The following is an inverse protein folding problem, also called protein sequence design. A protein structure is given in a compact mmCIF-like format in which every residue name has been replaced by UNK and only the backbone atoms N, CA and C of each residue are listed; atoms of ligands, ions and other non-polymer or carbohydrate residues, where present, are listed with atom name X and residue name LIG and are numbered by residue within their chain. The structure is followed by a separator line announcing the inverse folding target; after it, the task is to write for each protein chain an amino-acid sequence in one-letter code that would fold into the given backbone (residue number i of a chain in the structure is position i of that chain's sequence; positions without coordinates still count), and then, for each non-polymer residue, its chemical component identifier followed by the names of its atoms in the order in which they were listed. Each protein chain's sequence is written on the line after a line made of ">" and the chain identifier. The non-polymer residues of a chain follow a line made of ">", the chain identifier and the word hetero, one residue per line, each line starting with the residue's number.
data_IF_621014397853
#
_entry.id   IF_621014397853
#
_cell.length_a   1.000
_cell.length_b   1.000
_cell.length_c   1.000
_cell.angle_alpha   90.00
_cell.angle_beta   90.00
_cell.angle_gamma   90.00
#
_symmetry.space_group_name_H-M   'P 1'
#
loop_
_entity.id
_entity.type
_entity.pdbx_description
1 polymer ?
#
# COMPACT_ATOMS: atom_id res chain seq x y z
N UNK A 1 15.54 -7.64 -8.30
CA UNK A 1 14.48 -7.61 -8.14
C UNK A 1 14.61 -6.97 -6.35
N UNK A 2 13.09 -5.64 -6.22
CA UNK A 2 13.31 -5.29 -5.31
C UNK A 2 11.56 -5.39 -4.31
N UNK A 3 11.96 -6.17 -3.39
CA UNK A 3 10.17 -5.92 -2.79
C UNK A 3 10.16 -5.10 -2.22
N UNK A 4 9.12 -3.95 -2.29
CA UNK A 4 8.03 -3.27 -1.84
C UNK A 4 6.90 -4.12 -1.27
N UNK A 5 7.07 -3.81 0.23
CA UNK A 5 6.00 -4.31 1.18
C UNK A 5 5.18 -3.68 2.10
N UNK A 6 3.66 -3.86 1.42
CA UNK A 6 2.65 -2.40 2.04
C UNK A 6 1.96 -3.48 3.24
N UNK A 7 2.08 -2.59 4.17
CA UNK A 7 1.15 -3.20 5.24
C UNK A 7 -0.20 -2.93 4.92
N UNK A 8 -1.08 -3.70 5.81
CA UNK A 8 -2.82 -3.65 6.17
C UNK A 8 -2.94 -2.48 7.05
N UNK A 9 -4.23 -2.02 6.94
CA UNK A 9 -5.36 -1.33 8.25
C UNK A 9 -4.64 -1.75 9.62
N UNK A 10 -4.21 -0.52 10.44
CA UNK A 10 -3.70 -1.03 11.87
C UNK A 10 -2.57 -1.61 11.65
N UNK A 11 -1.76 -2.09 11.03
CA UNK A 11 -0.18 -2.11 10.70
C UNK A 11 0.25 -0.84 10.61
N UNK A 12 2.05 -1.24 10.71
CA UNK A 12 2.88 -0.51 10.44
C UNK A 12 3.93 -0.87 9.90
N UNK A 13 4.72 -0.49 9.06
CA UNK A 13 6.10 -1.21 8.26
C UNK A 13 6.74 -2.36 9.14
N UNK A 14 6.96 -2.05 10.86
CA UNK A 14 7.26 -3.43 11.34
C UNK A 14 6.52 -4.71 11.48
N UNK A 15 5.47 -4.71 11.26
CA UNK A 15 5.05 -5.80 10.72
C UNK A 15 5.76 -7.11 9.76
N UNK A 16 6.63 -6.10 8.90
CA UNK A 16 7.32 -7.41 8.00
C UNK A 16 8.80 -8.11 8.34
N UNK A 17 9.43 -7.39 9.59
CA UNK A 17 10.61 -7.72 9.96
C UNK A 17 10.74 -8.59 10.28
N UNK A 18 10.23 -10.20 10.29
CA UNK A 18 10.44 -11.38 10.15
C UNK A 18 10.37 -11.72 9.20
N UNK A 19 9.80 -10.88 7.92
CA UNK A 19 9.62 -11.51 6.54
C UNK A 19 10.56 -11.06 5.54
N UNK A 20 10.93 -9.94 6.05
CA UNK A 20 12.12 -9.24 5.14
C UNK A 20 13.23 -9.48 4.76
N UNK A 21 13.87 -9.92 6.12
CA UNK A 21 15.32 -10.78 6.81
C UNK A 21 15.36 -12.09 5.35
N UNK A 22 14.01 -12.56 4.77
CA UNK A 22 13.80 -13.95 4.57
C UNK A 22 13.58 -14.42 2.64
N UNK A 23 13.67 -13.25 2.29
CA UNK A 23 13.23 -12.55 1.20
C UNK A 23 15.08 -12.78 0.53
N UNK A 24 14.87 -13.33 -0.74
CA UNK A 24 16.27 -13.49 -2.16
C UNK A 24 16.80 -12.14 -2.29
N UNK A 25 16.18 -10.73 -2.17
CA UNK A 25 16.71 -9.22 -2.15
C UNK A 25 16.38 -8.05 -1.55
N UNK A 26 16.19 -7.22 -1.88
CA UNK A 26 16.10 -5.94 -1.14
C UNK A 26 14.91 -5.59 -1.07
N UNK A 27 14.67 -5.28 0.82
CA UNK A 27 13.17 -5.39 1.18
C UNK A 27 12.77 -4.02 1.40
N UNK A 28 11.78 -3.46 0.88
CA UNK A 28 11.22 -1.50 1.16
C UNK A 28 9.98 -1.77 1.61
N UNK A 29 9.97 -1.28 2.29
CA UNK A 29 8.55 -1.29 3.38
C UNK A 29 7.74 -0.07 3.38
N UNK A 30 6.55 0.36 2.77
CA UNK A 30 5.83 1.25 3.11
C UNK A 30 5.10 1.68 4.70
N UNK A 31 5.07 2.83 4.87
CA UNK A 31 4.40 3.16 6.01
C UNK A 31 2.77 4.44 5.46
N UNK A 32 1.84 3.47 5.93
CA UNK A 32 0.82 4.31 4.83
C UNK A 32 -0.06 5.18 6.18
N UNK A 33 0.49 6.78 5.10
CA UNK A 33 -0.30 7.64 5.98
C UNK A 33 -1.95 7.69 6.77
N UNK A 34 -2.50 6.72 6.33
CA UNK A 34 -4.14 6.26 7.10
C UNK A 34 -3.86 6.13 8.44
N UNK A 35 -3.06 4.56 8.20
CA UNK A 35 -2.34 4.48 9.61
C UNK A 35 -1.70 5.30 10.85
N UNK A 36 -1.00 5.96 9.91
CA UNK A 36 -0.19 6.84 10.69
C UNK A 36 -1.24 8.35 11.24
N UNK A 37 -0.04 9.13 12.34
CA UNK A 37 -1.06 10.14 13.24
C UNK A 37 -1.76 11.70 12.12
N UNK A 38 -1.07 11.22 11.04
CA UNK A 38 -1.79 12.11 9.87
C UNK A 38 -3.48 12.07 9.33
N UNK A 39 -3.82 10.33 9.65
CA UNK A 39 -4.84 9.66 9.14
C UNK A 39 -5.53 10.37 7.76
N UNK A 40 -4.26 10.11 6.92
CA UNK A 40 -4.24 10.05 5.58
C UNK A 40 -5.40 9.51 5.06
N UNK A 41 -5.71 9.36 3.66
CA UNK A 41 -7.19 8.67 2.80
C UNK A 41 -6.20 7.75 1.97
N UNK A 42 -6.89 6.88 1.25
CA UNK A 42 -6.28 6.05 0.39
C UNK A 42 -5.81 6.87 -0.54
N UNK A 43 -5.68 8.29 -1.04
CA UNK A 43 -4.98 8.46 -1.99
C UNK A 43 -3.46 9.16 -1.72
N UNK A 44 -3.42 9.61 -0.39
CA UNK A 44 -2.14 9.47 -0.01
C UNK A 44 -1.72 8.31 0.60
N UNK A 45 -2.22 7.00 0.59
CA UNK A 45 -1.81 5.81 0.84
C UNK A 45 -0.80 5.71 -0.98
N UNK A 46 -1.98 5.43 -1.85
CA UNK A 46 -1.34 5.54 -3.21
C UNK A 46 -0.05 6.44 -3.56
N UNK A 47 -0.13 7.08 -3.07
CA UNK A 47 0.99 8.35 -3.54
C UNK A 47 2.19 8.40 -2.41
N UNK A 48 2.15 7.47 -1.59
CA UNK A 48 3.29 6.98 -0.84
C UNK A 48 3.89 5.42 -1.38
N UNK A 49 2.78 4.64 -1.46
CA UNK A 49 3.15 3.65 -2.23
C UNK A 49 4.05 3.88 -3.58
N UNK A 50 3.04 4.91 -4.81
CA UNK A 50 4.02 4.99 -5.84
C UNK A 50 5.33 5.80 -5.61
N UNK A 51 5.27 7.11 -5.09
CA UNK A 51 6.88 7.35 -4.20
C UNK A 51 7.98 6.67 -4.14
N UNK A 52 7.75 5.49 -3.53
CA UNK A 52 8.13 4.13 -3.42
C UNK A 52 8.86 3.38 -4.45
N UNK A 53 7.72 3.20 -5.33
CA UNK A 53 8.01 1.92 -6.59
C UNK A 53 8.75 3.23 -7.97
N UNK A 54 8.58 4.56 -7.80
CA UNK A 54 9.24 5.11 -8.72
C UNK A 54 10.75 5.09 -8.49
N UNK A 55 11.39 4.97 -7.15
CA UNK A 55 12.70 5.03 -6.64
C UNK A 55 13.09 3.97 -7.12
N UNK A 56 12.60 2.87 -7.16
CA UNK A 56 13.12 1.39 -7.28
C UNK A 56 12.70 0.83 -8.82
N UNK A 57 13.60 0.05 -9.52
CA UNK A 57 13.30 -0.69 -10.64
C UNK A 57 13.34 -2.30 -10.41
N UNK A 58 12.88 -3.09 -11.36
CA UNK A 58 12.65 -4.39 -10.98
C UNK A 58 12.47 -4.74 -9.96
N UNK A 59 10.61 -3.84 -9.92
CA UNK A 59 10.30 -4.25 -8.37
C UNK A 59 8.99 -5.44 -8.43
N UNK A 60 8.93 -6.17 -7.40
CA UNK A 60 7.78 -7.50 -6.85
C UNK A 60 6.67 -6.39 -5.81
N UNK A 61 5.68 -5.90 -6.01
CA UNK A 61 4.83 -5.11 -5.14
C UNK A 61 3.97 -6.38 -4.21
N UNK A 62 4.28 -6.47 -2.74
CA UNK A 62 3.50 -7.09 -2.03
C UNK A 62 2.44 -6.34 -1.17
N UNK A 63 1.38 -6.70 -1.01
CA UNK A 63 0.46 -5.96 -0.51
C UNK A 63 -0.34 -6.50 1.24
N UNK A 64 -0.72 -6.48 2.14
CA UNK A 64 -1.56 -7.04 2.95
C UNK A 64 -2.80 -6.30 3.12
N UNK A 65 -3.66 -7.52 2.75
CA UNK A 65 -5.70 -6.28 3.32
C UNK A 65 -5.66 -5.16 2.50
N UNK A 66 -5.73 -4.27 3.48
CA UNK A 66 -6.12 -3.18 3.11
C UNK A 66 -5.27 -2.24 2.17
N UNK A 67 -3.49 -2.62 2.32
CA UNK A 67 -2.65 -2.02 1.39
C UNK A 67 -2.86 -2.69 0.29
N UNK A 68 -3.54 -3.77 -0.40
CA UNK A 68 -4.15 -3.90 -1.24
C UNK A 68 -4.82 -3.32 -1.99
N UNK A 69 -5.67 -2.10 -1.64
CA UNK A 69 -6.56 -1.45 -2.04
C UNK A 69 -6.38 -0.11 -2.33
N UNK A 70 -4.64 0.15 -2.33
CA UNK A 70 -4.02 1.22 -2.85
C UNK A 70 -3.72 0.90 -4.67
N UNK A 71 -4.17 -0.53 -4.92
CA UNK A 71 -3.37 -0.81 -6.18
C UNK A 71 -4.52 -0.69 -7.08
N UNK A 72 -5.76 0.33 -7.51
CA UNK A 72 -6.52 0.25 -8.01
C UNK A 72 -6.24 1.93 -8.65
N UNK A 73 -6.38 1.75 -10.19
CA UNK A 73 -7.02 2.80 -11.22
C UNK A 73 -7.66 3.22 -11.01
N UNK A 74 -7.94 4.67 -10.92
CA UNK A 74 -8.98 5.65 -11.28
C UNK A 74 -10.25 5.24 -12.09
N UNK A 75 -11.29 4.75 -11.77
CA UNK A 75 -12.32 4.65 -12.93
C UNK A 75 -13.46 5.78 -12.40
N UNK A 76 -13.73 6.42 -12.98
CA UNK A 76 -14.59 7.30 -13.22
C UNK A 76 -15.50 6.84 -13.29
N UNK A 77 -17.14 6.61 -12.33
CA UNK A 77 -17.79 6.33 -11.96
C UNK A 77 -18.64 5.08 -11.56
N UNK A 78 -19.29 5.24 -10.34
CA UNK A 78 -20.09 4.41 -9.54
C UNK A 78 -19.42 4.28 -8.27
N UNK A 79 -20.19 4.37 -7.40
CA UNK A 79 -21.46 4.47 -6.79
C UNK A 79 -22.28 5.51 -6.24
N UNK A 80 -23.67 5.48 -7.72
CA UNK A 80 -24.58 5.68 -7.50
C UNK A 80 -25.70 5.02 -6.44
N UNK A 81 -25.45 6.16 -5.50
CA UNK A 81 -26.89 5.53 -4.40
C UNK A 81 -28.18 4.98 -5.10
N UNK A 82 -29.06 4.02 -4.62
CA UNK A 82 -29.96 3.11 -5.23
C UNK A 82 -30.19 3.56 -3.77
N UNK A 83 -32.09 5.15 -4.21
CA UNK A 83 -32.54 5.58 -2.87
C UNK A 83 -33.88 4.83 -2.60
N UNK A 84 -34.69 3.78 -1.51
CA UNK A 84 -35.16 3.09 -1.66
C UNK A 84 -36.97 3.33 -2.42
N UNK A 85 -37.35 2.97 -3.17
CA UNK A 85 -38.86 3.06 -3.18
C UNK A 85 -39.03 1.60 -3.61
#
# INVERSE_FOLDING_TARGET
>A
MTYVLVHGAWHSPWYWRDVAPRLDGPAVTVDLPSCGPAHGDLHDDARAIRDVLDAHTGVTLVAHSYGGCGGGAPTPGGLGGVAPR
#
